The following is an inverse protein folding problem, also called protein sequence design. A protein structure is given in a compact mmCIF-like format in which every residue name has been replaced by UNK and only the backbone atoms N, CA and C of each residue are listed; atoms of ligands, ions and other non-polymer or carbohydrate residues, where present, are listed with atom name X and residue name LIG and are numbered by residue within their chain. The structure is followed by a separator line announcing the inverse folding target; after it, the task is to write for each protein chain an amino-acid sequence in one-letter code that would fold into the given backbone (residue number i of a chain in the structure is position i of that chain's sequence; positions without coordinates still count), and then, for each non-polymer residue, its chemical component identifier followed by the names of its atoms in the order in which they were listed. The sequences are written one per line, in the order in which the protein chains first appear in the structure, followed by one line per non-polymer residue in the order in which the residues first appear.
data_IF_652425275143
#
_entry.id   IF_652425275143
#
_cell.length_a   1.000
_cell.length_b   1.000
_cell.length_c   1.000
_cell.angle_alpha   90.00
_cell.angle_beta   90.00
_cell.angle_gamma   90.00
#
_symmetry.space_group_name_H-M   'P 1'
#
loop_
_entity.id
_entity.type
_entity.pdbx_description
1 polymer ?
#
# COMPACT_ATOMS: atom_id res chain seq x y z
N UNK A 1 71.64 -32.35 12.99
CA UNK A 1 70.42 -32.77 12.15
C UNK A 1 68.92 -33.08 12.57
N UNK A 2 68.26 -32.40 11.59
CA UNK A 2 67.21 -31.87 11.56
C UNK A 2 65.71 -32.64 11.39
N UNK A 3 64.66 -32.42 12.75
CA UNK A 3 63.63 -33.65 12.41
C UNK A 3 62.63 -31.79 12.67
N UNK A 4 62.16 -32.45 11.24
CA UNK A 4 60.64 -31.41 10.99
C UNK A 4 59.52 -31.06 11.88
N UNK A 5 59.34 -29.83 11.58
CA UNK A 5 57.58 -29.77 12.14
C UNK A 5 56.84 -30.48 11.43
N UNK A 6 55.61 -30.58 11.87
CA UNK A 6 54.57 -31.03 11.27
C UNK A 6 53.14 -29.72 11.89
N UNK A 7 52.80 -28.45 12.03
CA UNK A 7 51.74 -27.76 12.49
C UNK A 7 50.62 -28.00 11.51
N UNK A 8 49.82 -28.67 12.28
CA UNK A 8 48.36 -28.77 11.67
C UNK A 8 47.59 -27.30 11.44
N UNK A 9 47.91 -26.69 10.57
CA UNK A 9 46.63 -25.72 9.92
C UNK A 9 45.68 -26.52 10.12
N UNK A 10 44.16 -26.32 10.80
CA UNK A 10 43.13 -26.64 10.44
C UNK A 10 42.84 -25.14 9.53
N UNK A 11 42.44 -25.33 7.90
CA UNK A 11 41.66 -24.18 7.39
C UNK A 11 40.49 -24.44 7.78
N UNK A 12 39.53 -23.68 8.41
CA UNK A 12 38.46 -23.37 8.47
C UNK A 12 37.82 -22.19 7.56
N UNK A 13 37.82 -22.56 5.98
CA UNK A 13 37.09 -22.38 5.41
C UNK A 13 35.87 -21.60 5.85
N UNK A 14 35.61 -20.50 6.39
CA UNK A 14 34.69 -19.71 6.37
C UNK A 14 34.07 -19.06 4.93
N UNK A 15 32.96 -19.68 5.12
CA UNK A 15 32.03 -19.75 4.04
C UNK A 15 31.12 -18.80 4.11
N UNK A 16 31.87 -17.00 3.70
CA UNK A 16 30.77 -16.20 3.63
C UNK A 16 29.87 -16.69 2.32
N UNK A 17 28.85 -17.22 2.79
CA UNK A 17 27.36 -16.82 2.09
C UNK A 17 27.01 -15.55 1.78
N UNK A 18 27.60 -14.70 0.74
CA UNK A 18 27.67 -13.44 0.73
C UNK A 18 26.09 -13.88 -0.12
N UNK A 19 24.68 -14.03 0.44
CA UNK A 19 23.40 -13.47 0.21
C UNK A 19 23.38 -12.57 -1.04
N UNK A 20 23.75 -12.79 -2.34
CA UNK A 20 23.63 -11.79 -3.11
C UNK A 20 21.66 -11.72 -3.26
N UNK A 21 20.95 -10.99 -2.32
CA UNK A 21 19.34 -10.61 -2.21
C UNK A 21 19.59 -10.41 -3.81
N UNK A 22 18.43 -11.36 -4.30
CA UNK A 22 17.81 -11.76 -5.91
C UNK A 22 17.13 -10.10 -6.02
N UNK A 23 17.48 -9.13 -6.63
CA UNK A 23 16.63 -8.39 -6.99
C UNK A 23 14.97 -8.63 -7.15
N UNK A 24 13.93 -8.36 -6.81
CA UNK A 24 12.71 -8.35 -7.22
C UNK A 24 12.57 -7.86 -8.23
N UNK A 25 12.03 -8.20 -9.21
CA UNK A 25 11.50 -7.82 -10.52
C UNK A 25 9.76 -8.12 -10.93
N UNK A 26 9.18 -8.85 -10.02
CA UNK A 26 8.04 -8.81 -9.76
C UNK A 26 7.41 -8.71 -8.45
N UNK A 27 6.27 -9.33 -8.09
CA UNK A 27 5.42 -8.67 -6.52
C UNK A 27 4.53 -9.35 -6.44
N UNK A 28 4.19 -10.63 -5.79
CA UNK A 28 2.90 -11.32 -5.43
C UNK A 28 2.38 -11.44 -4.45
N UNK A 29 0.98 -11.35 -4.62
CA UNK A 29 -0.07 -10.98 -3.43
C UNK A 29 -0.10 -12.99 -3.62
N UNK A 30 -0.89 -12.88 -2.09
CA UNK A 30 -1.47 -14.27 -1.67
C UNK A 30 -3.63 -14.33 -2.00
N UNK A 31 -3.48 -15.53 -1.56
CA UNK A 31 -5.20 -15.32 -1.17
C UNK A 31 -6.36 -15.96 -2.41
N UNK A 32 -6.92 -15.44 -2.07
CA UNK A 32 -8.30 -16.08 -3.11
C UNK A 32 -7.92 -15.01 -4.51
N UNK A 33 -7.49 -14.05 -4.09
CA UNK A 33 -7.33 -12.57 -5.26
C UNK A 33 -5.43 -12.63 -5.66
N UNK A 34 -4.67 -14.10 -5.62
CA UNK A 34 -3.62 -13.91 -5.16
C UNK A 34 -3.17 -13.41 -7.04
N UNK A 35 -2.07 -12.95 -7.12
CA UNK A 35 -1.59 -12.22 -8.36
C UNK A 35 -0.16 -11.23 -8.41
N UNK A 36 -0.06 -11.20 -9.74
CA UNK A 36 1.54 -10.68 -9.89
C UNK A 36 1.53 -9.45 -10.71
N UNK A 37 2.40 -8.41 -10.00
CA UNK A 37 2.48 -7.44 -10.74
C UNK A 37 3.74 -6.69 -11.05
N UNK A 38 4.25 -6.35 -11.85
CA UNK A 38 5.47 -5.72 -12.63
C UNK A 38 6.16 -4.30 -11.72
N UNK A 39 5.36 -3.79 -10.61
CA UNK A 39 6.33 -2.68 -9.45
C UNK A 39 5.60 -2.82 -8.40
N UNK A 40 5.94 -2.49 -7.09
CA UNK A 40 6.29 -2.05 -6.34
C UNK A 40 6.38 -0.69 -5.20
N UNK A 41 5.04 -0.09 -4.84
CA UNK A 41 6.11 0.88 -4.00
C UNK A 41 5.67 0.95 -2.37
N UNK A 42 6.56 1.29 -1.47
CA UNK A 42 6.42 1.41 -0.21
C UNK A 42 6.50 2.71 0.43
N UNK A 43 5.31 3.34 1.34
CA UNK A 43 5.18 4.61 1.85
C UNK A 43 4.91 4.40 3.26
N UNK A 44 5.91 4.44 4.27
CA UNK A 44 6.45 4.59 5.77
C UNK A 44 6.22 6.11 6.25
N UNK A 45 5.32 6.21 7.07
CA UNK A 45 5.18 7.53 7.76
C UNK A 45 5.07 7.15 9.23
N UNK A 46 5.60 6.15 9.91
CA UNK A 46 5.64 5.44 10.51
C UNK A 46 6.33 6.23 11.91
N UNK A 47 8.02 6.49 11.65
CA UNK A 47 9.17 6.66 11.76
C UNK A 47 9.63 8.04 11.12
N UNK A 48 8.98 8.87 10.67
CA UNK A 48 9.88 10.12 9.94
C UNK A 48 10.19 10.84 11.40
N UNK A 49 11.52 10.43 12.03
CA UNK A 49 12.40 11.27 12.86
C UNK A 49 13.49 12.46 12.39
N UNK A 50 13.04 13.50 12.78
CA UNK A 50 14.02 14.33 12.01
C UNK A 50 13.71 15.33 10.76
N UNK A 51 12.75 14.90 10.40
CA UNK A 51 12.23 15.64 9.02
C UNK A 51 10.87 16.53 9.42
N UNK A 52 10.95 17.64 10.05
CA UNK A 52 9.77 18.53 10.27
C UNK A 52 8.28 18.19 9.57
N UNK A 53 7.77 19.18 11.04
CA UNK A 53 6.35 19.11 11.09
C UNK A 53 6.00 19.93 9.40
N UNK A 54 5.83 19.10 8.67
CA UNK A 54 5.74 20.19 7.41
C UNK A 54 4.27 19.79 6.46
N UNK A 55 3.91 20.64 5.76
CA UNK A 55 2.75 20.34 4.94
C UNK A 55 3.26 20.25 3.43
N UNK A 56 2.39 19.45 2.45
CA UNK A 56 2.80 19.05 1.41
C UNK A 56 3.42 20.19 0.76
N UNK A 57 2.68 21.24 0.84
CA UNK A 57 3.17 22.48 0.53
C UNK A 57 4.59 22.85 0.21
N UNK A 58 5.32 22.84 1.73
CA UNK A 58 6.64 23.19 1.84
C UNK A 58 7.34 21.58 2.28
N UNK A 59 6.96 20.41 1.93
CA UNK A 59 7.73 19.37 1.92
C UNK A 59 8.75 19.43 0.19
N UNK A 60 8.77 20.46 -0.34
CA UNK A 60 8.98 20.72 -1.81
C UNK A 60 10.92 21.56 -1.78
N UNK A 61 11.38 21.41 -0.41
CA UNK A 61 12.87 21.94 0.10
C UNK A 61 13.82 21.03 0.64
N UNK A 62 14.96 20.27 0.24
CA UNK A 62 15.69 20.12 1.07
C UNK A 62 15.34 19.54 2.48
N UNK A 63 15.02 18.12 2.67
CA UNK A 63 15.28 17.34 4.11
C UNK A 63 16.83 16.72 3.70
N UNK A 64 17.60 16.91 4.33
CA UNK A 64 18.75 16.06 4.79
C UNK A 64 18.34 14.83 5.53
N UNK A 65 18.85 14.01 4.95
CA UNK A 65 18.32 12.18 5.37
C UNK A 65 17.38 11.40 4.98
N UNK A 66 17.20 10.92 3.31
CA UNK A 66 16.71 11.01 3.02
C UNK A 66 17.13 8.88 2.33
N UNK A 67 16.43 7.93 3.13
CA UNK A 67 16.55 6.84 2.76
C UNK A 67 15.46 5.96 1.87
N UNK A 68 15.96 6.46 0.74
CA UNK A 68 15.66 5.66 -0.72
C UNK A 68 16.06 4.60 -0.80
N UNK A 69 15.66 3.20 -0.54
CA UNK A 69 15.35 1.79 -1.57
C UNK A 69 15.17 2.04 -2.73
N UNK A 70 15.66 1.99 -3.71
CA UNK A 70 14.95 1.93 -5.23
C UNK A 70 15.74 0.75 -6.23
N UNK A 71 15.12 -0.60 -6.48
CA UNK A 71 15.83 -1.12 -7.66
C UNK A 71 16.74 -0.35 -8.77
N UNK A 72 17.57 -0.76 -9.69
CA UNK A 72 18.07 -0.49 -10.80
C UNK A 72 17.49 0.00 -11.68
N UNK A 73 16.14 -0.30 -11.76
CA UNK A 73 15.44 -0.31 -13.23
C UNK A 73 13.88 0.31 -12.48
N UNK A 74 13.83 0.78 -10.84
CA UNK A 74 12.56 1.74 -10.50
C UNK A 74 11.05 0.86 -10.26
N UNK A 75 11.42 -0.70 -10.80
CA UNK A 75 10.56 -1.49 -10.17
C UNK A 75 9.97 -1.73 -8.85
N UNK A 76 11.18 -1.42 -7.92
CA UNK A 76 10.55 -1.71 -6.76
C UNK A 76 10.75 -0.27 -5.60
N UNK A 77 10.36 0.60 -4.89
CA UNK A 77 10.50 1.73 -4.38
C UNK A 77 10.26 1.51 -3.45
N UNK A 78 10.99 1.91 -2.02
CA UNK A 78 10.60 1.87 -0.65
C UNK A 78 10.86 2.83 -0.34
N UNK A 79 9.78 3.91 0.54
CA UNK A 79 10.55 5.10 1.07
C UNK A 79 9.91 5.15 2.35
N UNK A 80 10.85 5.44 3.08
CA UNK A 80 10.71 5.09 5.28
C UNK A 80 11.39 6.58 5.64
N UNK A 81 11.75 7.41 4.59
CA UNK A 81 12.18 8.92 5.01
C UNK A 81 11.83 9.94 3.85
N UNK A 82 11.63 11.10 4.64
CA UNK A 82 11.35 12.39 3.62
C UNK A 82 12.88 12.40 2.83
N UNK A 83 11.94 12.80 1.63
CA UNK A 83 10.93 13.61 0.99
C UNK A 83 9.48 12.32 1.05
N UNK A 84 8.37 12.51 1.45
CA UNK A 84 7.47 11.57 2.11
C UNK A 84 6.66 11.43 0.60
N UNK A 85 6.66 12.79 0.19
CA UNK A 85 6.00 13.21 -0.91
C UNK A 85 6.32 12.75 -2.66
N UNK A 86 7.81 12.11 -2.56
CA UNK A 86 8.46 11.89 -3.71
C UNK A 86 7.93 10.54 -4.48
N UNK A 87 6.49 10.57 -4.84
CA UNK A 87 5.62 9.69 -5.09
C UNK A 87 4.08 10.35 -5.28
N UNK A 88 3.63 11.31 -4.49
CA UNK A 88 2.34 12.22 -4.85
C UNK A 88 2.52 13.12 -5.07
N UNK A 89 1.36 13.55 -5.76
CA UNK A 89 1.18 15.04 -6.26
C UNK A 89 0.20 15.69 -5.06
N UNK A 90 0.01 16.66 -4.46
CA UNK A 90 -1.04 17.03 -3.16
C UNK A 90 -2.09 18.26 -4.52
N UNK A 91 -3.13 17.81 -4.25
CA UNK A 91 -4.25 18.54 -5.25
C UNK A 91 -4.02 20.29 -4.74
N UNK A 92 -4.53 20.97 -5.89
CA UNK A 92 -4.39 22.27 -5.85
C UNK A 92 -5.88 23.04 -6.57
N UNK A 93 -6.88 22.98 -6.20
CA UNK A 93 -8.12 22.70 -6.49
C UNK A 93 -9.44 23.35 -6.12
N UNK A 94 -10.68 24.20 -7.20
CA UNK A 94 -11.61 24.54 -6.57
C UNK A 94 -12.34 23.81 -7.14
N UNK A 95 -13.22 22.75 -6.45
CA UNK A 95 -14.76 22.45 -6.92
C UNK A 95 -15.48 23.51 -6.84
N UNK A 96 -16.60 24.16 -7.35
CA UNK A 96 -17.73 24.89 -6.99
C UNK A 96 -18.88 23.83 -7.08
N UNK A 97 -19.28 23.98 -5.90
CA UNK A 97 -21.03 23.22 -5.88
C UNK A 97 -21.57 23.21 -6.91
N UNK A 98 -22.39 21.76 -7.22
CA UNK A 98 -23.21 21.68 -8.80
C UNK A 98 -24.04 22.05 -8.26
N UNK A 99 -24.87 22.23 -6.80
CA UNK A 99 -26.36 22.65 -7.15
C UNK A 99 -26.21 23.59 -5.84
N UNK A 100 -27.71 24.47 -5.11
CA UNK A 100 -27.35 25.32 -4.03
C UNK A 100 -27.46 24.78 -2.62
N UNK A 101 -27.82 23.07 -2.71
CA UNK A 101 -27.83 22.70 -1.61
C UNK A 101 -26.62 21.67 -1.09
N UNK A 102 -25.80 22.19 -2.32
CA UNK A 102 -24.29 21.46 -1.81
C UNK A 102 -23.27 22.87 -1.60
N UNK A 103 -21.78 22.06 -1.29
CA UNK A 103 -20.65 22.79 -0.87
C UNK A 103 -19.86 23.06 -1.80
N UNK A 104 -19.44 24.50 -1.60
CA UNK A 104 -18.17 24.37 -2.34
C UNK A 104 -16.77 24.25 -1.92
N UNK A 105 -16.14 22.97 -2.44
CA UNK A 105 -14.65 22.37 -2.09
C UNK A 105 -13.78 23.39 -2.57
N UNK A 106 -12.80 23.10 -1.63
CA UNK A 106 -10.91 23.81 -2.09
C UNK A 106 -9.97 22.75 -1.26
N UNK A 107 -9.72 21.65 -2.43
CA UNK A 107 -8.51 21.14 -2.07
C UNK A 107 -7.27 22.22 -2.39
N UNK A 108 -6.65 21.52 -1.13
CA UNK A 108 -5.26 22.57 -0.82
C UNK A 108 -3.90 21.87 -0.42
N UNK A 109 -2.80 21.85 -0.83
CA UNK A 109 -1.86 20.81 -0.53
C UNK A 109 -1.46 21.15 1.54
N UNK A 110 -2.01 22.31 1.32
CA UNK A 110 -1.72 22.29 3.32
C UNK A 110 -2.34 21.84 4.16
N UNK A 111 -3.52 20.86 3.79
CA UNK A 111 -4.22 20.11 4.56
C UNK A 111 -3.70 18.98 4.61
N UNK A 112 -2.62 18.57 4.03
CA UNK A 112 -2.05 17.35 3.84
C UNK A 112 -0.35 17.32 4.58
N UNK A 113 -0.12 16.65 5.52
CA UNK A 113 0.80 17.01 6.61
C UNK A 113 0.98 15.85 7.48
N UNK A 114 2.71 15.52 7.63
CA UNK A 114 3.19 14.82 8.66
C UNK A 114 2.85 15.15 10.05
N UNK A 115 2.35 14.16 11.09
CA UNK A 115 1.57 14.52 12.48
C UNK A 115 2.78 13.88 13.11
N UNK A 116 3.29 14.24 14.39
CA UNK A 116 3.60 13.30 15.88
C UNK A 116 2.41 12.60 16.09
N UNK A 117 2.73 11.64 16.75
CA UNK A 117 2.24 10.50 17.36
C UNK A 117 2.34 11.05 18.47
N UNK A 118 1.21 11.52 19.69
CA UNK A 118 1.23 11.69 20.67
C UNK A 118 0.53 10.81 21.49
N UNK A 119 -0.13 9.48 21.51
CA UNK A 119 -0.35 8.79 22.33
C UNK A 119 1.41 8.09 22.71
N UNK A 120 1.10 8.09 23.89
CA UNK A 120 2.57 6.55 24.38
C UNK A 120 2.58 5.84 23.98
N UNK A 121 2.68 5.11 22.25
CA UNK A 121 3.20 3.96 21.68
C UNK A 121 4.33 4.33 21.47
N UNK A 122 5.55 3.09 21.73
CA UNK A 122 6.57 3.27 21.25
C UNK A 122 6.90 2.39 19.98
N UNK A 123 6.02 2.05 19.11
CA UNK A 123 5.54 1.49 18.03
C UNK A 123 5.53 2.16 16.64
N UNK A 124 4.82 3.67 16.72
CA UNK A 124 4.99 4.66 15.69
C UNK A 124 5.29 6.18 15.98
N UNK A 125 6.08 7.54 15.62
CA UNK A 125 6.69 8.27 16.18
C UNK A 125 5.44 9.45 15.48
N UNK A 126 5.19 8.83 14.38
CA UNK A 126 4.49 10.10 13.51
C UNK A 126 3.61 9.11 12.18
N UNK A 127 2.79 10.09 11.54
CA UNK A 127 1.48 9.43 10.57
C UNK A 127 1.19 10.47 9.32
N UNK A 128 1.34 10.30 8.20
CA UNK A 128 0.62 11.02 7.26
C UNK A 128 -0.97 11.37 7.62
N UNK A 129 -1.52 12.89 7.83
CA UNK A 129 -2.61 13.29 7.98
C UNK A 129 -3.20 14.03 6.59
N UNK A 130 -4.68 13.05 6.19
CA UNK A 130 -5.64 14.25 5.47
C UNK A 130 -6.32 15.35 6.47
N UNK A 131 -6.45 16.70 6.04
CA UNK A 131 -7.38 17.48 7.38
C UNK A 131 -8.39 18.08 6.38
N UNK A 132 -9.70 17.78 6.90
CA UNK A 132 -10.98 18.85 6.22
C UNK A 132 -11.31 19.67 7.41
N UNK A 133 -11.63 21.14 6.68
CA UNK A 133 -12.68 21.81 7.79
C UNK A 133 -13.50 22.34 6.99
N UNK A 134 -14.89 22.85 7.62
CA UNK A 134 -15.69 23.48 7.60
C UNK A 134 -15.95 24.89 7.69
N UNK A 135 -15.92 26.10 6.59
CA UNK A 135 -15.57 27.28 7.04
C UNK A 135 -16.47 28.13 6.79
N UNK A 136 -16.40 28.88 8.15
CA UNK A 136 -17.25 29.68 8.28
C UNK A 136 -17.92 30.53 7.41
N UNK A 137 -17.32 31.08 5.91
CA UNK A 137 -17.79 31.56 4.74
C UNK A 137 -18.36 30.25 4.32
N UNK A 138 -18.96 29.13 4.69
CA UNK A 138 -19.96 28.40 4.15
C UNK A 138 -19.26 27.02 2.97
N UNK A 139 -18.20 27.15 3.03
CA UNK A 139 -17.21 26.22 2.09
C UNK A 139 -16.26 24.74 2.60
N UNK A 140 -15.85 24.08 2.04
CA UNK A 140 -15.22 22.79 2.41
C UNK A 140 -13.94 23.42 2.24
N UNK A 141 -13.20 23.14 2.95
CA UNK A 141 -11.62 22.72 3.23
C UNK A 141 -11.22 21.30 2.91
N UNK A 142 -10.39 20.87 1.41
CA UNK A 142 -10.70 18.92 1.46
C UNK A 142 -8.56 18.97 1.08
N UNK A 143 -8.88 17.48 1.15
CA UNK A 143 -7.34 17.12 0.90
C UNK A 143 -7.33 15.61 0.05
N UNK A 144 -6.65 16.48 -0.68
CA UNK A 144 -6.68 15.06 -2.25
C UNK A 144 -4.75 14.73 -2.40
N UNK A 145 -4.36 13.46 -2.04
CA UNK A 145 -3.34 13.16 -3.09
C UNK A 145 -3.06 11.97 -4.09
N UNK A 146 -3.09 12.38 -5.36
CA UNK A 146 -2.64 11.92 -6.40
C UNK A 146 -1.38 11.14 -6.55
N UNK A 147 -1.48 9.54 -6.59
CA UNK A 147 -0.42 8.60 -7.12
C UNK A 147 0.17 9.22 -8.33
N UNK A 148 1.76 9.08 -8.18
CA UNK A 148 2.16 10.08 -9.51
C UNK A 148 2.45 8.95 -10.84
N UNK A 149 1.93 7.86 -10.67
CA UNK A 149 2.08 7.01 -11.86
C UNK A 149 0.32 6.57 -12.34
N UNK A 150 0.27 7.59 -12.84
CA UNK A 150 -1.81 7.76 -13.45
C UNK A 150 -2.03 6.78 -14.07
N UNK A 151 -1.10 5.86 -15.10
CA UNK A 151 -1.34 4.91 -16.01
C UNK A 151 -1.70 3.27 -15.32
N UNK A 152 -2.17 3.45 -14.25
CA UNK A 152 -2.27 1.78 -13.46
C UNK A 152 -3.28 1.03 -13.98
N UNK A 153 -3.13 -0.46 -14.15
CA UNK A 153 -3.97 -0.92 -14.91
C UNK A 153 -4.80 -1.85 -14.18
N UNK A 154 -4.24 -2.28 -12.90
CA UNK A 154 -4.61 -3.71 -12.11
C UNK A 154 -3.24 -3.22 -11.12
N UNK A 155 -4.09 -3.18 -9.52
CA UNK A 155 -3.46 -3.20 -8.35
C UNK A 155 -4.00 -3.55 -7.36
N UNK A 156 -3.23 -4.64 -6.08
CA UNK A 156 -3.47 -4.27 -4.95
C UNK A 156 -3.12 -2.82 -3.70
N UNK A 157 -4.11 -2.32 -3.47
CA UNK A 157 -3.81 -1.29 -2.30
C UNK A 157 -3.84 -1.24 -1.36
N UNK A 158 -2.81 -1.21 -0.53
CA UNK A 158 -2.97 -1.78 1.37
C UNK A 158 -2.85 -0.80 1.74
N UNK A 159 -3.41 0.02 3.01
CA UNK A 159 -3.26 1.08 3.52
C UNK A 159 -3.57 0.79 5.07
N UNK A 160 -2.22 1.31 6.50
CA UNK A 160 -3.40 1.71 7.60
C UNK A 160 -3.42 2.92 8.12
N UNK A 161 -4.87 2.85 8.24
CA UNK A 161 -5.24 3.92 8.70
C UNK A 161 -5.93 4.27 9.82
N UNK A 162 -6.68 5.40 9.96
CA UNK A 162 -7.69 5.79 10.70
C UNK A 162 -8.71 7.13 10.47
N UNK A 163 -10.09 7.63 10.97
CA UNK A 163 -10.38 8.37 10.64
C UNK A 163 -10.86 9.22 11.98
N UNK A 164 -11.33 10.32 12.34
CA UNK A 164 -11.50 11.08 13.58
C UNK A 164 -11.85 12.80 13.17
N UNK A 165 -12.41 13.14 14.43
CA UNK A 165 -13.14 14.25 14.39
C UNK A 165 -14.63 14.29 13.91
N UNK A 166 -15.17 15.49 13.10
CA UNK A 166 -16.66 15.32 13.05
C UNK A 166 -17.35 14.51 11.76
N UNK A 167 -18.54 13.80 12.02
CA UNK A 167 -19.37 13.72 10.80
C UNK A 167 -19.60 15.15 9.72
N UNK A 168 -19.71 13.97 8.73
CA UNK A 168 -20.30 14.89 7.39
C UNK A 168 -18.91 14.88 6.40
N UNK A 169 -18.23 14.27 6.29
CA UNK A 169 -16.89 13.88 5.43
C UNK A 169 -16.68 12.38 4.77
N UNK A 170 -15.98 12.68 3.94
CA UNK A 170 -15.80 10.77 3.48
C UNK A 170 -14.13 10.69 3.25
N UNK A 171 -13.69 10.08 4.08
CA UNK A 171 -12.46 9.71 3.48
C UNK A 171 -12.07 8.37 2.69
N UNK A 172 -11.58 8.43 1.36
CA UNK A 172 -11.68 7.62 0.18
C UNK A 172 -10.08 7.53 -0.36
N UNK A 173 -10.09 6.08 -0.58
CA UNK A 173 -8.82 5.95 -1.47
C UNK A 173 -9.29 4.58 -2.55
N UNK A 174 -8.53 5.03 -3.86
CA UNK A 174 -9.57 4.80 -5.19
C UNK A 174 -8.96 4.59 -6.28
N UNK A 175 -9.27 3.78 -7.18
CA UNK A 175 -8.51 4.07 -8.67
C UNK A 175 -10.00 5.00 -9.26
N UNK A 176 -9.32 5.68 -9.63
CA UNK A 176 -10.54 6.63 -10.85
C UNK A 176 -9.65 6.94 -12.30
N UNK A 177 -10.53 6.26 -13.14
CA UNK A 177 -10.69 6.89 -14.54
C UNK A 177 -11.52 7.84 -15.23
N UNK A 178 -12.90 7.81 -14.78
CA UNK A 178 -13.85 8.46 -14.82
C UNK A 178 -15.44 8.20 -14.11
N UNK A 179 -16.22 8.95 -13.92
CA UNK A 179 -17.24 8.34 -13.72
C UNK A 179 -17.72 7.27 -13.89
N UNK A 180 -17.55 6.05 -14.91
CA UNK A 180 -17.97 5.31 -15.19
C UNK A 180 -17.00 4.00 -15.16
N UNK A 181 -15.86 4.70 -14.28
CA UNK A 181 -14.38 3.19 -14.50
C UNK A 181 -14.04 3.99 -12.83
N UNK A 182 -14.73 3.53 -12.10
CA UNK A 182 -13.70 3.69 -10.64
C UNK A 182 -14.00 2.62 -9.47
N UNK A 183 -13.61 2.58 -9.00
CA UNK A 183 -13.57 1.42 -7.65
C UNK A 183 -13.17 1.63 -6.21
N UNK A 184 -13.78 1.74 -5.05
CA UNK A 184 -13.60 2.81 -4.04
C UNK A 184 -13.24 2.00 -2.71
N UNK A 185 -12.85 2.51 -1.67
CA UNK A 185 -12.95 2.35 -0.60
C UNK A 185 -13.44 3.57 0.63
N UNK A 186 -14.43 3.97 0.62
CA UNK A 186 -14.75 5.33 1.35
C UNK A 186 -15.57 4.68 2.94
N UNK A 187 -14.65 5.86 3.45
CA UNK A 187 -15.28 5.30 5.40
C UNK A 187 -16.13 6.84 5.27
N UNK A 188 -17.21 7.04 5.62
CA UNK A 188 -17.63 8.28 6.10
C UNK A 188 -16.72 8.59 7.37
N UNK A 189 -16.78 9.68 7.92
CA UNK A 189 -16.30 10.33 9.61
C UNK A 189 -17.37 10.47 10.26
N UNK A 190 -16.64 10.78 12.01
CA UNK A 190 -17.70 10.47 12.87
C UNK A 190 -17.28 9.93 13.99
N UNK A 191 -15.84 9.26 13.65
CA UNK A 191 -15.69 8.38 15.14
C UNK A 191 -16.08 7.16 15.58
N UNK A 192 -17.28 7.27 15.43
CA UNK A 192 -18.17 5.52 15.18
C UNK A 192 -18.82 5.74 14.03
N UNK A 193 -17.80 5.59 12.89
CA UNK A 193 -18.74 5.55 11.89
C UNK A 193 -18.49 3.73 11.77
N UNK A 194 -19.99 3.44 11.46
CA UNK A 194 -20.17 1.33 11.77
C UNK A 194 -20.10 1.18 10.68
N UNK A 195 -20.29 1.54 9.09
CA UNK A 195 -19.87 0.90 7.72
C UNK A 195 -18.51 1.82 7.35
N UNK A 196 -18.14 0.36 6.19
CA UNK A 196 -17.36 1.19 4.99
C UNK A 196 -18.29 1.24 3.79
N UNK A 197 -18.01 1.53 2.93
CA UNK A 197 -18.84 1.71 1.64
C UNK A 197 -17.26 0.99 0.87
N UNK A 198 -17.58 0.14 -0.05
CA UNK A 198 -17.18 -0.30 -1.19
C UNK A 198 -18.21 -0.16 -2.13
N UNK A 199 -17.24 0.24 -3.47
CA UNK A 199 -18.17 0.18 -5.01
C UNK A 199 -16.86 0.09 -5.98
N UNK A 200 -17.52 -0.45 -7.20
CA UNK A 200 -17.44 0.08 -8.64
C UNK A 200 -17.81 1.36 -9.12
N UNK A 201 -17.93 2.27 -9.67
CA UNK A 201 -18.78 2.90 -10.38
C UNK A 201 -18.94 2.59 -12.01
N UNK A 202 -20.08 2.35 -12.66
CA UNK A 202 -21.24 3.65 -11.74
C UNK A 202 -22.15 2.40 -10.64
N UNK A 203 -22.45 2.79 -9.86
CA UNK A 203 -23.21 2.24 -8.69
C UNK A 203 -25.04 2.52 -8.90
N UNK A 204 -25.42 2.88 -9.85
CA UNK A 204 -26.60 3.16 -10.33
C UNK A 204 -27.10 3.46 -11.63
N UNK A 205 -27.84 2.66 -12.30
CA UNK A 205 -27.99 2.94 -13.59
C UNK A 205 -28.21 4.78 -13.96
N UNK A 206 -27.71 5.28 -14.94
CA UNK A 206 -27.31 6.82 -15.65
C UNK A 206 -28.75 7.03 -15.97
N UNK A 207 -29.38 6.30 -16.64
CA UNK A 207 -31.04 6.90 -17.11
C UNK A 207 -32.15 7.04 -16.04
N UNK A 208 -31.89 5.80 -15.22
CA UNK A 208 -33.22 5.59 -14.20
C UNK A 208 -32.80 5.49 -12.50
N UNK A 209 -31.64 5.85 -12.47
CA UNK A 209 -30.86 6.12 -11.18
C UNK A 209 -31.40 4.74 -10.09
N UNK A 210 -31.50 4.04 -10.81
CA UNK A 210 -32.06 2.19 -9.91
C UNK A 210 -30.29 2.00 -9.61
N UNK A 211 -30.37 1.32 -8.09
CA UNK A 211 -29.31 0.76 -7.96
C UNK A 211 -28.98 -0.52 -8.82
N UNK A 212 -27.77 -0.74 -9.38
CA UNK A 212 -26.55 -1.70 -9.75
C UNK A 212 -26.30 -3.09 -8.76
N UNK A 213 -26.72 -4.02 -8.70
CA UNK A 213 -26.94 -4.86 -7.86
C UNK A 213 -24.78 -5.84 -8.13
N UNK A 214 -24.60 -5.66 -6.76
CA UNK A 214 -23.29 -5.99 -6.99
C UNK A 214 -22.34 -4.77 -7.21
N UNK A 215 -22.36 -3.59 -7.51
CA UNK A 215 -21.61 -2.54 -7.78
C UNK A 215 -21.42 -1.75 -6.57
N UNK A 216 -22.38 -1.96 -5.23
CA UNK A 216 -22.06 -1.46 -3.83
C UNK A 216 -22.05 -1.86 -2.92
N UNK A 217 -20.93 -2.26 -1.88
CA UNK A 217 -21.05 -2.84 -0.68
C UNK A 217 -21.28 -2.11 0.77
N UNK A 218 -22.36 -2.08 1.54
CA UNK A 218 -22.21 -1.33 2.91
C UNK A 218 -21.66 -2.32 3.52
N UNK A 219 -20.51 -2.44 4.71
CA UNK A 219 -19.87 -3.75 5.48
C UNK A 219 -19.39 -2.95 7.15
N UNK A 220 -20.17 -3.71 7.64
CA UNK A 220 -20.23 -3.41 8.96
C UNK A 220 -19.15 -3.66 9.83
N UNK A 221 -19.13 -2.56 10.36
CA UNK A 221 -17.40 -2.86 11.53
C UNK A 221 -18.04 -3.10 12.94
N UNK A 222 -19.44 -3.69 13.09
CA UNK A 222 -19.76 -4.08 14.38
C UNK A 222 -18.46 -5.24 14.78
N UNK A 223 -18.37 -6.20 13.93
CA UNK A 223 -17.45 -7.53 13.75
C UNK A 223 -15.77 -7.09 13.88
N UNK A 224 -15.58 -5.89 13.36
CA UNK A 224 -14.29 -5.32 13.19
C UNK A 224 -13.96 -4.17 14.12
N UNK A 225 -12.57 -3.31 14.34
CA UNK A 225 -12.23 -2.52 15.59
C UNK A 225 -13.10 -1.15 14.43
N UNK A 226 -13.55 -0.23 15.37
CA UNK A 226 -13.79 1.41 15.07
C UNK A 226 -12.99 1.87 14.16
N UNK A 227 -13.66 2.46 13.38
CA UNK A 227 -12.85 3.29 11.97
C UNK A 227 -12.11 4.13 12.51
N UNK A 228 -12.06 4.96 13.90
CA UNK A 228 -11.29 6.02 14.18
C UNK A 228 -9.60 5.24 14.96
N UNK A 229 -10.10 4.00 14.97
CA UNK A 229 -9.01 3.24 15.43
C UNK A 229 -7.97 2.89 14.39
N UNK A 230 -6.85 2.14 14.24
CA UNK A 230 -5.70 1.89 12.98
C UNK A 230 -6.23 0.48 12.52
N UNK A 231 -6.85 1.12 11.46
CA UNK A 231 -7.45 -0.27 10.85
C UNK A 231 -6.49 -0.93 8.94
N UNK A 232 -6.26 -1.82 8.53
CA UNK A 232 -5.61 -2.06 7.69
C UNK A 232 -6.65 -2.51 6.30
N UNK A 233 -6.59 -1.59 5.55
CA UNK A 233 -7.58 -1.89 4.74
C UNK A 233 -6.94 -2.35 3.32
N UNK A 234 -7.50 -2.97 2.28
CA UNK A 234 -6.98 -3.41 1.18
C UNK A 234 -7.82 -3.48 -0.33
N UNK A 235 -7.63 -2.41 -1.45
CA UNK A 235 -8.58 -3.30 -2.48
C UNK A 235 -8.02 -3.84 -3.55
N UNK A 236 -7.69 -5.27 -4.15
CA UNK A 236 -7.40 -5.74 -5.26
C UNK A 236 -8.50 -5.52 -6.26
N UNK A 237 -7.53 -4.65 -7.26
CA UNK A 237 -8.46 -4.15 -8.76
C UNK A 237 -7.48 -5.46 -9.66
N UNK A 238 -7.69 -6.36 -10.07
CA UNK A 238 -7.64 -7.42 -11.16
C UNK A 238 -8.85 -7.26 -12.75
N UNK A 239 -8.35 -8.27 -13.41
CA UNK A 239 -8.52 -8.30 -14.44
C UNK A 239 -10.17 -9.05 -14.24
N UNK A 240 -11.64 -7.98 -14.48
CA UNK A 240 -12.48 -8.91 -14.63
C UNK A 240 -13.07 -9.01 -12.72
N UNK A 241 -12.31 -8.57 -11.68
CA UNK A 241 -12.35 -8.73 -10.47
C UNK A 241 -12.02 -7.50 -9.56
N UNK A 242 -13.25 -6.99 -8.54
CA UNK A 242 -12.96 -6.52 -8.01
C UNK A 242 -12.72 -6.85 -5.84
N UNK A 243 -12.16 -6.78 -5.21
CA UNK A 243 -12.03 -7.33 -3.71
C UNK A 243 -11.67 -6.56 -2.60
N UNK A 244 -12.11 -6.23 -1.84
CA UNK A 244 -11.75 -5.60 -0.73
C UNK A 244 -12.07 -6.42 0.40
N UNK A 245 -11.01 -5.67 1.32
CA UNK A 245 -10.20 -6.43 2.92
C UNK A 245 -10.03 -5.29 4.00
N UNK A 246 -10.63 -6.22 4.63
CA UNK A 246 -10.29 -5.42 6.29
C UNK A 246 -9.56 -5.72 7.32
N UNK A 247 -8.43 -5.72 7.79
CA UNK A 247 -7.87 -6.18 8.31
C UNK A 247 -7.36 -7.53 8.45
N UNK A 248 -7.16 -7.94 7.00
CA UNK A 248 -6.79 -9.46 6.22
C UNK A 248 -7.59 -9.43 5.89
N UNK A 249 -8.61 -9.80 6.84
CA UNK A 249 -10.16 -10.85 5.91
C UNK A 249 -10.82 -10.33 4.76
N UNK A 250 -11.62 -11.05 3.79
CA UNK A 250 -12.33 -10.58 2.63
C UNK A 250 -13.43 -9.99 3.37
N UNK A 251 -13.89 -8.83 2.66
CA UNK A 251 -15.31 -8.77 3.33
C UNK A 251 -15.75 -8.01 2.44
N UNK A 252 -15.83 -8.02 1.02
CA UNK A 252 -16.76 -7.97 -0.66
C UNK A 252 -15.82 -8.80 -1.22
N UNK A 253 -16.30 -8.79 -2.99
CA UNK A 253 -16.04 -8.98 -3.89
C UNK A 253 -16.72 -8.73 -5.24
N UNK A 254 -16.44 -8.51 -6.26
CA UNK A 254 -17.82 -8.47 -7.09
C UNK A 254 -16.62 -8.19 -9.11
N UNK A 255 -17.90 -9.20 -9.53
CA UNK A 255 -17.51 -8.69 -10.83
C UNK A 255 -18.32 -7.65 -11.66
N UNK A 256 -19.20 -7.19 -11.01
CA UNK A 256 -19.64 -6.25 -11.71
C UNK A 256 -19.27 -4.68 -11.88
N UNK A 257 -19.16 -3.95 -12.80
CA UNK A 257 -18.87 -2.57 -13.24
C UNK A 257 -17.20 -3.21 -12.51
N UNK A 258 -16.35 -3.85 -12.98
CA UNK A 258 -14.78 -3.67 -12.43
C UNK A 258 -14.16 -2.79 -13.72
N UNK A 259 -13.35 -1.78 -13.15
CA UNK A 259 -12.55 -0.87 -14.09
C UNK A 259 -11.91 -1.62 -15.02
N UNK A 260 -11.75 -1.21 -16.32
CA UNK A 260 -11.22 -1.97 -17.32
C UNK A 260 -10.05 -0.81 -18.33
N UNK A 261 -10.34 0.56 -17.96
CA UNK A 261 -9.18 1.41 -18.28
C UNK A 261 -8.22 1.90 -16.99
N UNK A 262 -7.00 2.03 -17.62
CA UNK A 262 -5.89 2.65 -17.02
C UNK A 262 -6.45 3.65 -16.05
N UNK A 263 -5.96 3.83 -14.72
CA UNK A 263 -6.52 5.36 -13.88
C UNK A 263 -5.40 5.19 -12.84
N UNK A 264 -5.80 6.27 -12.32
CA UNK A 264 -4.84 7.15 -11.35
C UNK A 264 -5.70 6.31 -9.87
N UNK A 265 -4.72 6.37 -8.78
CA UNK A 265 -4.76 6.02 -7.51
C UNK A 265 -4.86 7.32 -6.54
N UNK A 266 -5.78 7.19 -5.79
CA UNK A 266 -5.94 9.00 -5.50
C UNK A 266 -6.30 8.32 -3.88
N UNK A 267 -5.42 8.83 -3.08
CA UNK A 267 -6.09 9.22 -1.62
C UNK A 267 -6.98 10.27 -0.83
N UNK A 268 -8.09 10.84 -0.42
CA UNK A 268 -8.87 12.09 -0.76
C UNK A 268 -9.62 11.86 1.09
N UNK A 269 -9.71 13.40 1.03
CA UNK A 269 -11.39 13.30 2.34
C UNK A 269 -11.67 14.81 2.12
N UNK A 270 -12.81 14.61 1.63
CA UNK A 270 -13.54 15.20 0.75
C UNK A 270 -15.01 15.69 1.79
N UNK A 271 -15.61 16.77 1.33
CA UNK A 271 -16.82 16.92 1.99
C UNK A 271 -17.61 18.17 0.87
N UNK A 272 -18.81 17.35 0.18
CA UNK A 272 -19.64 18.08 -0.54
C UNK A 272 -20.85 19.03 -0.12
N UNK A 273 -21.32 18.14 1.15
CA UNK A 273 -22.47 18.74 1.96
C UNK A 273 -23.74 17.70 1.13
N UNK A 274 -23.48 16.81 0.63
CA UNK A 274 -24.60 16.11 -0.32
C UNK A 274 -24.79 14.68 1.06
N UNK A 275 -25.66 13.91 0.19
CA UNK A 275 -26.45 12.94 1.03
C UNK A 275 -25.53 11.93 1.80
N UNK A 276 -24.07 11.52 1.07
CA UNK A 276 -23.28 10.53 1.22
C UNK A 276 -22.47 11.11 1.83
N UNK A 277 -21.89 12.27 1.54
CA UNK A 277 -20.64 13.18 2.91
C UNK A 277 -21.51 13.21 3.85
N UNK A 278 -22.76 13.35 4.15
CA UNK A 278 -23.57 14.44 4.96
C UNK A 278 -22.70 15.61 4.80
N UNK A 279 -23.55 16.57 5.62
CA UNK A 279 -22.88 18.44 6.01
C UNK A 279 -22.04 18.39 7.38
N UNK A 280 -21.13 18.69 7.12
CA UNK A 280 -20.50 19.20 8.25
C UNK A 280 -20.76 20.43 8.36
N UNK A 281 -20.93 20.40 10.18
CA UNK A 281 -21.23 21.74 10.81
C UNK A 281 -19.75 22.64 10.60
N UNK A 282 -20.37 23.70 10.91
CA UNK A 282 -19.35 25.28 10.93
C UNK A 282 -18.49 25.30 11.63
N UNK A 283 -17.27 25.34 11.17
CA UNK A 283 -16.44 25.27 11.90
C UNK A 283 -15.69 24.17 12.85
N UNK A 284 -16.16 22.89 12.22
CA UNK A 284 -15.40 21.57 13.01
C UNK A 284 -14.56 21.16 11.70
N UNK A 285 -14.10 19.81 12.19
CA UNK A 285 -12.67 19.77 11.48
C UNK A 285 -12.80 18.13 11.68
N UNK A 286 -12.42 17.33 10.48
CA UNK A 286 -12.29 15.88 10.25
C UNK A 286 -10.95 15.44 10.04
N UNK A 287 -9.94 14.63 10.17
CA UNK A 287 -8.96 13.80 9.97
C UNK A 287 -8.89 12.13 9.26
N UNK A 288 -8.51 11.87 8.29
CA UNK A 288 -7.02 10.81 7.81
C UNK A 288 -5.76 10.68 8.03
N UNK A 289 -5.76 9.74 9.13
CA UNK A 289 -4.39 9.75 9.34
C UNK A 289 -4.27 8.52 8.81
N UNK A 290 -3.04 7.71 8.72
CA UNK A 290 -2.28 6.88 7.51
C UNK A 290 -1.24 6.66 8.31
N UNK A 291 -0.91 5.61 8.36
CA UNK A 291 0.69 4.36 8.72
C UNK A 291 1.31 4.02 7.81
N UNK A 292 1.06 3.79 7.13
CA UNK A 292 2.03 3.28 6.05
C UNK A 292 0.73 3.54 4.42
N UNK A 293 1.12 2.82 3.36
CA UNK A 293 0.56 2.54 2.07
C UNK A 293 1.53 1.53 1.53
N UNK A 294 0.76 0.47 1.03
CA UNK A 294 2.20 -0.61 0.39
C UNK A 294 0.68 -1.00 -1.30
N UNK A 295 2.20 -0.18 -2.42
CA UNK A 295 0.97 -0.65 -3.92
C UNK A 295 1.93 -1.55 -4.57
N UNK A 296 1.04 -2.56 -4.76
CA UNK A 296 1.46 -3.71 -6.24
C UNK A 296 0.81 -3.12 -7.44
N UNK A 297 1.70 -3.01 -8.40
CA UNK A 297 0.78 -2.39 -9.69
C UNK A 297 1.60 -3.03 -11.09
N UNK A 298 0.22 -3.14 -11.85
CA UNK A 298 0.70 -2.55 -13.24
C UNK A 298 0.50 -1.80 -14.13
N UNK A 299 0.99 -1.01 -14.90
CA UNK A 299 0.71 0.10 -16.42
C UNK A 299 0.56 -0.62 -17.44
N UNK A 300 0.04 0.36 -17.91
CA UNK A 300 -0.24 -0.19 -19.43
C UNK A 300 1.08 0.31 -20.67
N UNK A 301 2.18 0.51 -20.13
CA UNK A 301 3.51 0.65 -20.98
C UNK A 301 3.74 -0.75 -20.30
N UNK A 302 3.82 -1.78 -19.46
CA UNK A 302 4.74 -2.78 -18.97
C UNK A 302 3.70 -3.96 -19.27
N UNK A 303 4.13 -4.22 -20.43
CA UNK A 303 4.14 -5.71 -21.00
C UNK A 303 5.29 -6.19 -20.93
N UNK A 304 5.67 -6.69 -19.74
CA UNK A 304 7.44 -7.28 -19.64
C UNK A 304 7.09 -8.73 -19.40
N UNK A 305 6.95 -9.37 -20.37
CA UNK A 305 7.36 -10.80 -19.78
C UNK A 305 8.73 -11.51 -20.08
N UNK A 306 9.54 -11.24 -19.48
CA UNK A 306 10.32 -11.55 -18.48
C UNK A 306 10.78 -12.30 -18.20
N UNK A 307 10.46 -13.91 -18.67
CA UNK A 307 10.17 -14.78 -17.88
C UNK A 307 11.82 -15.30 -17.26
N UNK A 308 12.67 -14.69 -16.84
CA UNK A 308 13.88 -14.74 -16.05
C UNK A 308 13.93 -13.69 -15.04
N UNK A 309 12.75 -13.02 -14.42
CA UNK A 309 12.78 -12.42 -13.34
C UNK A 309 12.19 -12.85 -12.05
N UNK A 310 12.83 -12.19 -10.83
CA UNK A 310 12.63 -12.94 -9.43
C UNK A 310 11.16 -12.33 -8.91
N UNK A 311 10.32 -13.02 -8.93
CA UNK A 311 8.94 -13.12 -8.21
C UNK A 311 9.46 -13.26 -6.74
N UNK A 312 8.91 -11.67 -6.05
CA UNK A 312 9.13 -11.77 -4.51
C UNK A 312 7.99 -11.04 -3.51
N UNK A 313 7.19 -11.93 -2.96
CA UNK A 313 6.16 -12.40 -1.76
C UNK A 313 5.84 -11.21 -0.89
N UNK A 314 5.38 -10.03 -1.30
CA UNK A 314 4.64 -8.61 -0.21
C UNK A 314 4.09 -9.44 1.22
N UNK A 315 3.96 -10.79 1.73
CA UNK A 315 2.90 -11.42 2.27
C UNK A 315 4.11 -11.15 3.70
N UNK A 316 5.03 -11.67 3.75
CA UNK A 316 6.17 -12.12 4.67
C UNK A 316 6.09 -11.36 5.86
N UNK A 317 6.52 -9.77 5.13
CA UNK A 317 6.80 -8.54 5.80
C UNK A 317 6.78 -7.29 5.38
N UNK A 318 5.46 -6.35 6.25
CA UNK A 318 5.71 -5.16 5.44
C UNK A 318 6.90 -4.74 5.18
N UNK A 319 6.44 -3.52 3.61
CA UNK A 319 7.38 -3.05 3.37
C UNK A 319 9.00 -3.71 2.94
N UNK A 320 9.08 -5.01 2.77
CA UNK A 320 10.57 -5.93 2.54
C UNK A 320 9.84 -7.09 1.76
N UNK A 321 9.21 -7.09 0.16
CA UNK A 321 9.22 -8.26 -0.75
C UNK A 321 11.01 -9.32 -0.60
N UNK A 322 9.99 -10.40 -0.48
CA UNK A 322 11.40 -11.96 -0.19
C UNK A 322 10.96 -12.13 -1.35
N UNK A 323 12.09 -12.70 -2.11
CA UNK A 323 12.19 -14.22 -2.76
C UNK A 323 10.95 -15.13 -2.78
N UNK A 324 9.91 -15.48 -3.41
CA UNK A 324 9.48 -16.61 -3.50
C UNK A 324 10.55 -17.85 -3.15
N UNK A 325 10.35 -18.52 -2.12
CA UNK A 325 11.37 -20.01 -2.23
C UNK A 325 11.32 -20.48 -3.33
N UNK A 326 12.45 -20.66 -4.01
CA UNK A 326 12.21 -21.93 -5.41
C UNK A 326 11.97 -23.07 -4.67
N UNK A 327 11.11 -23.67 -5.42
CA UNK A 327 10.83 -25.08 -5.04
C UNK A 327 12.29 -26.00 -5.39
N UNK A 328 13.65 -25.42 -6.23
CA UNK A 328 14.54 -25.74 -6.31
C UNK A 328 15.30 -25.51 -4.86
N UNK A 329 14.90 -26.41 -3.59
CA UNK A 329 16.72 -26.06 -2.74
C UNK A 329 16.00 -27.39 -1.96
N UNK A 330 14.76 -27.89 -1.65
CA UNK A 330 14.24 -29.64 -0.94
C UNK A 330 14.53 -30.36 -1.39
N UNK A 331 14.47 -30.46 -2.50
CA UNK A 331 14.76 -32.19 -3.46
C UNK A 331 16.38 -32.31 -3.21
N UNK A 332 17.37 -31.28 -3.44
CA UNK A 332 18.89 -31.39 -3.40
C UNK A 332 19.78 -31.68 -2.22
N UNK A 333 19.14 -31.49 -1.11
CA UNK A 333 19.72 -32.07 0.19
C UNK A 333 19.64 -33.59 0.53
N UNK A 334 19.08 -33.62 0.12
CA UNK A 334 18.63 -34.88 0.48
C UNK A 334 19.45 -36.09 -0.45
N UNK A 335 19.48 -35.70 -1.75
CA UNK A 335 20.98 -36.49 -2.81
C UNK A 335 22.30 -36.09 -2.55
N UNK A 336 22.57 -35.24 -2.13
CA UNK A 336 23.96 -34.81 -2.01
C UNK A 336 24.52 -34.90 -0.74
N UNK A 337 24.10 -35.75 0.48
CA UNK A 337 23.83 -36.07 1.46
C UNK A 337 24.35 -37.60 1.16
N UNK A 338 23.93 -38.27 0.76
CA UNK A 338 24.15 -39.85 0.02
C UNK A 338 25.48 -39.98 -0.77
N UNK A 339 25.83 -38.80 -1.74
CA UNK A 339 27.65 -38.42 -2.51
C UNK A 339 28.54 -38.68 -1.82
N UNK A 340 27.99 -37.82 -0.86
CA UNK A 340 29.53 -37.38 0.61
C UNK A 340 29.91 -38.41 1.91
N UNK A 341 28.46 -39.36 2.30
CA UNK A 341 28.86 -40.60 2.81
C UNK A 341 29.30 -41.56 1.99
N UNK A 342 29.05 -41.88 0.92
CA UNK A 342 29.30 -42.78 -0.03
C UNK A 342 30.78 -43.14 -0.32
N UNK A 343 31.94 -41.57 -0.69
CA UNK A 343 33.28 -42.09 -1.00
C UNK A 343 34.14 -42.15 0.20
N UNK A 344 33.62 -42.29 1.45
CA UNK A 344 34.44 -42.97 2.57
C UNK A 344 34.16 -44.04 3.03
N UNK A 345 33.53 -45.74 2.46
CA UNK A 345 33.60 -46.38 2.89
C UNK A 345 34.49 -47.48 1.77
N UNK A 346 35.13 -46.99 0.65
CA UNK A 346 35.91 -48.13 -0.02
C UNK A 346 37.37 -47.74 0.26
N UNK A 347 37.97 -47.08 1.02
CA UNK A 347 39.58 -47.14 1.36
C UNK A 347 39.71 -47.35 2.66
N UNK A 348 39.54 -48.97 2.98
CA UNK A 348 40.23 -49.20 4.19
C UNK A 348 39.61 -51.22 3.95
N UNK A 349 39.93 -51.48 3.27
CA UNK A 349 40.54 -53.49 3.68
C UNK A 349 41.14 -54.06 2.23
N UNK A 350 42.30 -53.12 2.27
CA UNK A 350 43.25 -54.47 1.56
C UNK A 350 44.93 -54.48 2.27
N UNK A 351 45.41 -55.24 3.07
CA UNK A 351 46.61 -55.60 3.32
C UNK A 351 47.29 -55.54 4.74
N UNK A 352 47.17 -56.99 5.12
CA UNK A 352 47.94 -57.35 5.58
C UNK A 352 48.13 -59.20 5.97
N UNK A 353 48.72 -59.86 4.91
CA UNK A 353 49.66 -61.09 4.94
C UNK A 353 48.38 -62.18 5.43
#
# INVERSE_FOLDING_TARGET
MFSSQALLFAFAASFLLVQVTAECTQFSTNGSTAATYDFYRFYDFRQLRGSIAGDAASASSHAEGYTTTDSTNGRSKIIEAAPWISGWNARDWFRPSPRDDTVDMHYKPSRVSIRNNTELSDEHSTYLTLHTTRLSDGSQLAAELDFAEYNVTFASIRMSARIHGASGAIAGFFTYHDDTSESDIEIPTGGSADDVHYSNQPTADPDTGVPIDGATFNVSMEDHQPTSTWNNYRLDWLDGKSAWYMNGAQSADTEVNVPDAESMIILSLWSNGGTFSGRMDTEKDAWFDIQWVELLFNTSASASTDAGGTVCSVESSLGSPTPNASPCLRDLVTECIWWVVGMASTVSFMVFV
#
